data_IF_769999883014
#
_entry.id   IF_769999883014
#
_cell.length_a   1.000
_cell.length_b   1.000
_cell.length_c   1.000
_cell.angle_alpha   90.00
_cell.angle_beta   90.00
_cell.angle_gamma   90.00
#
_symmetry.space_group_name_H-M   'P 1'
#
loop_
_entity.id
_entity.type
_entity.pdbx_description
1 polymer ?
#
# COMPACT_ATOMS: atom_id res chain seq x y z
N UNK A 1 -6.71 -2.49 16.15
CA UNK A 1 -6.00 -1.24 14.98
C UNK A 1 -7.75 -0.39 14.88
N UNK A 2 -7.81 0.69 15.13
CA UNK A 2 -8.83 1.90 14.99
C UNK A 2 -9.08 1.90 13.26
N UNK A 3 -10.47 2.65 13.14
CA UNK A 3 -10.78 2.46 11.52
C UNK A 3 -9.93 4.18 11.45
N UNK A 4 -9.67 4.79 12.41
CA UNK A 4 -9.16 6.42 11.94
C UNK A 4 -7.82 6.23 12.08
N UNK A 5 -7.21 5.10 12.34
CA UNK A 5 -5.85 5.24 12.12
C UNK A 5 -5.07 4.35 10.89
N UNK A 6 -5.97 3.43 10.58
CA UNK A 6 -5.88 2.72 8.93
C UNK A 6 -6.63 3.56 7.73
N UNK A 7 -7.16 4.35 8.12
CA UNK A 7 -6.94 5.46 7.23
C UNK A 7 -6.30 6.31 6.93
N UNK A 8 -5.67 6.56 7.68
CA UNK A 8 -4.30 7.22 7.89
C UNK A 8 -3.19 6.95 7.48
N UNK A 9 -3.17 5.43 7.89
CA UNK A 9 -2.42 4.69 7.56
C UNK A 9 -2.13 4.77 6.01
N UNK A 10 -3.27 4.12 5.38
CA UNK A 10 -3.48 4.35 3.91
C UNK A 10 -3.11 5.46 3.13
N UNK A 11 -3.44 6.59 3.73
CA UNK A 11 -3.36 7.97 2.99
C UNK A 11 -1.72 8.30 2.78
N UNK A 12 -0.99 7.98 4.11
CA UNK A 12 0.44 7.54 3.95
C UNK A 12 1.03 7.21 3.24
N UNK A 13 0.27 5.63 2.98
CA UNK A 13 1.14 4.68 2.15
C UNK A 13 0.94 5.63 0.42
N UNK A 14 -0.34 6.27 0.04
CA UNK A 14 -0.67 6.79 -1.38
C UNK A 14 0.28 7.92 -1.32
N UNK A 15 0.53 8.40 -0.41
CA UNK A 15 1.74 9.61 -0.29
C UNK A 15 2.78 9.76 -0.75
N UNK A 16 3.42 8.15 -0.37
CA UNK A 16 5.07 7.44 -1.07
C UNK A 16 4.63 6.96 -2.14
N UNK A 17 3.64 6.73 -2.51
CA UNK A 17 3.33 5.84 -4.04
C UNK A 17 3.65 6.93 -4.60
N UNK A 18 4.54 6.58 -5.81
CA UNK A 18 4.04 7.35 -7.14
C UNK A 18 3.51 6.34 -8.34
N UNK A 19 3.03 7.04 -8.83
CA UNK A 19 1.79 6.50 -10.26
C UNK A 19 2.65 5.53 -11.05
N UNK A 20 2.46 5.17 -12.02
CA UNK A 20 3.25 3.99 -12.84
C UNK A 20 4.29 3.26 -12.18
N UNK A 21 4.65 3.38 -11.30
CA UNK A 21 5.96 2.61 -10.22
C UNK A 21 5.00 1.38 -9.41
N UNK A 22 5.95 0.28 -9.38
CA UNK A 22 5.61 -1.02 -8.54
C UNK A 22 6.61 -1.14 -7.50
N UNK A 23 5.96 -1.39 -6.01
CA UNK A 23 6.00 -1.71 -5.47
C UNK A 23 6.07 -3.00 -4.44
N UNK A 24 6.96 -3.56 -4.09
CA UNK A 24 6.63 -4.91 -3.07
C UNK A 24 6.12 -3.99 -1.95
N UNK A 25 5.33 -5.24 -1.00
CA UNK A 25 5.58 -5.19 0.26
C UNK A 25 6.66 -5.17 0.86
N UNK A 26 8.01 -5.68 0.71
CA UNK A 26 8.81 -4.61 1.32
C UNK A 26 9.34 -3.81 0.82
N UNK A 27 9.32 -2.95 0.10
CA UNK A 27 9.75 -1.76 -0.40
C UNK A 27 9.09 -1.10 -0.28
N UNK A 28 7.44 -0.84 0.49
CA UNK A 28 6.67 -0.48 1.01
C UNK A 28 6.64 0.05 2.92
N UNK A 29 7.39 -1.49 2.87
CA UNK A 29 7.12 -1.35 3.93
C UNK A 29 8.49 -0.59 4.66
N UNK A 30 9.93 -0.57 3.99
CA UNK A 30 10.58 -0.42 3.84
C UNK A 30 11.04 1.13 3.98
N UNK A 31 10.15 1.81 3.21
CA UNK A 31 9.78 3.37 2.66
C UNK A 31 9.04 4.22 4.13
N UNK A 32 8.00 2.91 4.39
CA UNK A 32 7.11 3.66 5.19
C UNK A 32 7.36 3.56 7.03
N UNK A 33 8.36 2.49 7.14
CA UNK A 33 8.57 2.09 8.21
C UNK A 33 7.35 1.42 9.03
N UNK A 34 6.10 1.05 8.33
CA UNK A 34 5.25 0.18 9.08
C UNK A 34 5.37 -1.18 9.33
N UNK A 35 5.17 -1.85 10.45
CA UNK A 35 5.06 -2.78 11.11
C UNK A 35 4.28 -3.69 9.82
N UNK A 36 4.32 -4.98 9.67
CA UNK A 36 3.64 -5.90 8.58
C UNK A 36 2.17 -5.55 8.91
N UNK A 37 1.63 -5.69 9.94
CA UNK A 37 0.34 -5.69 10.10
C UNK A 37 -0.25 -4.42 9.56
N UNK A 38 -0.06 -3.55 10.21
CA UNK A 38 -0.25 -2.21 9.80
C UNK A 38 -0.20 -2.07 8.30
N UNK A 39 0.77 -2.34 7.71
CA UNK A 39 1.41 -1.85 6.14
C UNK A 39 -0.03 -2.98 5.10
N UNK A 40 -0.30 -4.03 5.91
CA UNK A 40 -1.60 -5.21 5.22
C UNK A 40 -2.56 -4.19 5.19
N UNK A 41 -2.92 -4.42 6.49
CA UNK A 41 -3.87 -3.47 6.47
C UNK A 41 -4.90 -2.34 5.84
N UNK A 42 -3.78 -1.48 5.61
CA UNK A 42 -3.49 -0.13 5.04
C UNK A 42 -3.59 -0.34 3.87
N UNK A 43 -2.59 -1.54 3.24
CA UNK A 43 -3.03 -1.80 1.82
C UNK A 43 -4.57 -2.27 1.74
N UNK A 44 -4.89 -3.02 2.37
CA UNK A 44 -6.36 -3.81 2.19
C UNK A 44 -7.05 -3.18 1.76
N UNK A 45 -7.27 -1.76 2.65
CA UNK A 45 -7.88 -0.61 2.36
C UNK A 45 -8.17 0.24 1.04
N UNK A 46 -6.84 0.30 0.79
CA UNK A 46 -6.40 0.64 -0.50
C UNK A 46 -6.68 0.25 -1.76
N UNK A 47 -6.96 -1.09 -1.57
CA UNK A 47 -7.44 -2.10 -2.70
C UNK A 47 -8.67 -2.25 -2.80
N UNK A 48 -9.53 -2.55 -1.86
CA UNK A 48 -11.05 -1.94 -1.44
C UNK A 48 -11.43 -0.24 -1.77
N UNK A 49 -10.91 0.14 -1.96
CA UNK A 49 -11.25 1.51 -2.09
C UNK A 49 -10.96 1.52 -4.27
N UNK A 50 -10.35 0.90 -4.46
CA UNK A 50 -9.97 1.08 -5.85
C UNK A 50 -8.70 1.49 -6.21
N UNK A 51 -7.92 2.00 -5.17
CA UNK A 51 -6.63 3.31 -5.31
C UNK A 51 -5.42 2.55 -5.41
N UNK A 52 -5.30 1.56 -5.47
CA UNK A 52 -3.94 0.48 -5.34
C UNK A 52 -4.92 -0.62 -6.24
N UNK A 53 -3.86 -1.57 -6.81
CA UNK A 53 -4.00 -2.80 -7.85
C UNK A 53 -2.49 -3.53 -7.18
N UNK A 54 -3.09 -4.94 -6.99
CA UNK A 54 -2.61 -5.74 -6.91
C UNK A 54 -2.17 -6.52 -7.61
N UNK A 55 -0.83 -7.18 -8.49
CA UNK A 55 -0.92 -8.08 -9.42
C UNK A 55 0.49 -8.92 -8.95
N UNK A 56 0.90 -10.11 -9.55
CA UNK A 56 1.85 -11.10 -9.89
C UNK A 56 3.00 -10.47 -10.72
N UNK A 57 4.06 -10.61 -10.14
CA UNK A 57 5.25 -9.90 -11.44
C UNK A 57 6.46 -10.86 -10.34
N UNK A 58 7.54 -10.77 -11.31
CA UNK A 58 9.00 -11.43 -11.42
C UNK A 58 9.21 -11.39 -9.56
N UNK A 59 9.11 -10.46 -9.35
CA UNK A 59 9.32 -10.21 -8.24
C UNK A 59 8.64 -10.70 -6.91
N UNK A 60 7.44 -11.59 -7.36
CA UNK A 60 6.28 -11.74 -5.85
C UNK A 60 4.87 -11.06 -6.69
N UNK A 61 4.31 -10.67 -5.34
CA UNK A 61 3.53 -9.69 -5.21
C UNK A 61 3.90 -8.29 -5.23
N UNK A 62 3.46 -7.42 -6.23
CA UNK A 62 3.55 -5.82 -6.55
C UNK A 62 2.28 -5.11 -6.51
N UNK A 63 2.32 -3.58 -6.08
CA UNK A 63 1.39 -2.82 -5.49
C UNK A 63 2.07 -1.68 -6.92
N UNK A 64 0.37 -1.50 -7.37
CA UNK A 64 1.12 0.14 -7.90
C UNK A 64 -0.51 0.95 -7.43
N UNK A 65 0.18 1.93 -7.47
CA UNK A 65 -1.45 2.97 -7.29
C UNK A 65 -1.93 3.85 -8.84
N UNK A 66 -3.26 3.71 -8.56
CA UNK A 66 -4.37 3.35 -9.75
C UNK A 66 -4.96 4.85 -9.59
N UNK A 67 -5.09 5.49 -8.36
CA UNK A 67 -5.41 6.56 -8.50
C UNK A 67 -5.27 7.21 -6.52
N UNK A 68 -4.65 8.37 -7.01
CA UNK A 68 -4.25 9.21 -5.63
C UNK A 68 -5.71 9.79 -4.98
#
# INVERSE_FOLDING_TARGET
MDKKKMTMNAEKIMGVMKAGYRYTLSKLQEITAFGTTELCMAILVLIRDERVKQFQCEEGVCYVLIKA
#
